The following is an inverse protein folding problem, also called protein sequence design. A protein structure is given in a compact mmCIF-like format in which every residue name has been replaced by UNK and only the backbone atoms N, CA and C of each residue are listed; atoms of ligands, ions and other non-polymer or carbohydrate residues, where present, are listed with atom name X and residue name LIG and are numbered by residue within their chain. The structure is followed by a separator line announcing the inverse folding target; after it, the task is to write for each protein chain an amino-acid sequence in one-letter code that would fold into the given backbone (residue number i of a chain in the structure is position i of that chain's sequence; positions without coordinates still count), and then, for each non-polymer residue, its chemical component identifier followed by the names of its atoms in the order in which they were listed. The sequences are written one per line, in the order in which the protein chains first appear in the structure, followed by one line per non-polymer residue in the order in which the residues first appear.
data_IF_830310295966
#
_entry.id   IF_830310295966
#
_cell.length_a   1.000
_cell.length_b   1.000
_cell.length_c   1.000
_cell.angle_alpha   90.00
_cell.angle_beta   90.00
_cell.angle_gamma   90.00
#
_symmetry.space_group_name_H-M   'P 1'
#
loop_
_entity.id
_entity.type
_entity.pdbx_description
1 polymer ?
#
# COMPACT_ATOMS: atom_id res chain seq x y z
N UNK A 1 -0.16 10.00 9.94
CA UNK A 1 -1.41 10.69 9.53
C UNK A 1 -2.10 11.68 10.75
N UNK A 2 -1.57 12.03 11.84
CA UNK A 2 -1.98 12.55 12.55
C UNK A 2 -1.24 14.41 12.48
N UNK A 3 -0.78 14.82 11.27
CA UNK A 3 -0.57 15.95 11.54
C UNK A 3 -1.83 16.88 10.41
N UNK A 4 -1.93 15.87 9.58
CA UNK A 4 -3.29 16.55 8.62
C UNK A 4 -4.94 16.21 9.01
N UNK A 5 -4.98 14.79 9.87
CA UNK A 5 -6.31 14.41 10.12
C UNK A 5 -6.46 15.58 11.84
N UNK A 6 -7.63 16.22 11.26
CA UNK A 6 -8.08 17.07 12.45
C UNK A 6 -7.73 18.13 12.90
N UNK A 7 -7.00 19.22 11.61
CA UNK A 7 -6.62 20.40 12.09
C UNK A 7 -7.89 20.92 11.19
N UNK A 8 -9.11 21.37 11.64
CA UNK A 8 -10.07 22.25 11.36
C UNK A 8 -9.42 23.55 10.79
N UNK A 9 -8.83 24.45 11.24
CA UNK A 9 -8.11 25.39 11.19
C UNK A 9 -6.79 25.64 10.72
N UNK A 10 -6.59 26.52 10.07
CA UNK A 10 -4.67 26.57 9.08
C UNK A 10 -3.77 26.87 10.29
N UNK A 11 -4.44 27.37 11.57
CA UNK A 11 -3.22 27.52 12.56
C UNK A 11 -2.90 26.33 13.40
N UNK A 12 -3.42 25.67 13.44
CA UNK A 12 -3.22 24.30 14.39
C UNK A 12 -2.61 23.23 14.15
N UNK A 13 -2.64 22.88 12.70
CA UNK A 13 -1.41 22.67 11.63
C UNK A 13 -0.11 23.05 11.90
N UNK A 14 -0.20 24.29 12.19
CA UNK A 14 1.40 25.51 12.14
C UNK A 14 1.31 25.14 13.45
N UNK A 15 1.20 25.39 14.33
CA UNK A 15 1.24 24.62 16.00
C UNK A 15 1.73 23.67 15.96
N UNK A 16 1.29 22.50 15.40
CA UNK A 16 1.19 20.90 15.58
C UNK A 16 2.51 20.67 15.25
N UNK A 17 3.20 21.48 13.67
CA UNK A 17 4.16 21.41 13.27
C UNK A 17 5.50 22.13 14.04
N UNK A 18 5.48 23.35 13.98
CA UNK A 18 6.49 23.85 15.16
C UNK A 18 6.54 22.76 16.91
N UNK A 19 5.64 22.20 17.32
CA UNK A 19 5.69 21.36 18.73
C UNK A 19 6.80 20.47 17.89
N UNK A 20 6.38 20.14 17.05
CA UNK A 20 6.91 18.85 16.29
C UNK A 20 8.40 19.16 16.03
N UNK A 21 8.83 20.05 15.61
CA UNK A 21 10.04 20.94 15.12
C UNK A 21 11.02 21.22 16.78
N UNK A 22 10.10 21.68 17.35
CA UNK A 22 10.89 21.88 18.60
C UNK A 22 10.94 20.86 19.23
N UNK A 23 10.97 19.65 19.70
CA UNK A 23 11.25 18.95 20.16
C UNK A 23 12.21 17.69 19.40
N UNK A 24 12.26 17.84 18.01
CA UNK A 24 13.48 17.62 17.12
C UNK A 24 14.80 18.12 17.07
N UNK A 25 14.46 19.32 17.31
CA UNK A 25 15.91 20.30 17.75
C UNK A 25 16.16 20.27 18.94
N UNK A 26 15.17 19.90 20.03
CA UNK A 26 15.47 20.09 21.42
C UNK A 26 16.44 18.38 21.82
N UNK A 27 15.87 17.34 20.60
CA UNK A 27 16.73 15.98 20.87
C UNK A 27 18.03 16.00 20.12
N UNK A 28 18.68 17.48 19.51
CA UNK A 28 20.28 17.68 19.69
C UNK A 28 20.95 16.71 18.48
N UNK A 29 19.96 16.24 17.37
CA UNK A 29 20.44 15.47 16.31
C UNK A 29 20.08 13.86 17.01
N UNK A 30 19.57 13.80 17.94
CA UNK A 30 19.06 12.28 18.33
C UNK A 30 18.11 11.87 17.75
N UNK A 31 17.31 12.79 16.60
CA UNK A 31 16.18 12.61 15.84
C UNK A 31 15.85 12.67 14.52
N UNK A 32 15.97 11.09 13.93
CA UNK A 32 15.98 11.75 12.52
C UNK A 32 14.66 11.79 11.61
N UNK A 33 13.70 12.95 10.90
CA UNK A 33 13.05 13.15 10.89
C UNK A 33 12.69 12.36 9.26
N UNK A 34 11.65 11.42 9.27
CA UNK A 34 11.13 11.35 7.58
C UNK A 34 9.78 11.59 7.31
N UNK A 35 9.87 11.94 6.35
CA UNK A 35 9.07 12.81 5.86
C UNK A 35 8.45 12.81 4.16
N UNK A 36 7.64 11.43 4.42
CA UNK A 36 6.92 11.53 2.97
C UNK A 36 5.95 12.61 2.16
N UNK A 37 6.28 11.85 0.62
CA UNK A 37 5.33 13.27 0.10
C UNK A 37 6.49 14.35 0.66
N UNK A 38 7.34 14.62 0.99
CA UNK A 38 7.75 16.00 1.01
C UNK A 38 7.67 17.31 0.29
N UNK A 39 7.20 17.20 -1.00
CA UNK A 39 6.61 17.99 -1.17
C UNK A 39 5.45 18.50 -1.25
N UNK A 40 4.96 18.23 -0.69
CA UNK A 40 3.58 18.51 -0.21
C UNK A 40 3.54 19.07 1.40
N UNK A 41 4.73 19.38 1.82
CA UNK A 41 4.95 20.83 3.24
C UNK A 41 5.96 21.53 1.91
N UNK A 42 6.40 21.53 1.07
CA UNK A 42 7.17 22.97 -0.44
C UNK A 42 6.46 23.48 -0.74
N UNK A 43 5.17 22.45 -2.17
CA UNK A 43 4.58 22.92 -3.00
C UNK A 43 3.44 23.72 -2.67
N UNK A 44 3.02 23.36 -1.67
CA UNK A 44 1.38 24.15 -1.15
C UNK A 44 1.04 25.53 -1.38
N UNK A 45 1.85 26.33 -2.02
CA UNK A 45 1.82 27.59 -1.94
C UNK A 45 1.84 28.38 -2.71
N UNK A 46 1.35 27.99 -3.86
CA UNK A 46 1.24 28.13 -5.13
C UNK A 46 -0.53 28.29 -5.73
N UNK A 47 -1.23 27.60 -4.90
CA UNK A 47 -2.79 27.39 -4.70
C UNK A 47 -3.50 28.32 -3.52
N UNK A 48 -4.58 28.63 -3.93
CA UNK A 48 -4.96 29.74 -2.99
C UNK A 48 -5.37 29.83 -1.85
N UNK A 49 -4.83 29.10 -0.93
CA UNK A 49 -4.56 28.48 0.66
C UNK A 49 -4.25 27.07 0.88
N UNK A 50 -3.26 26.82 0.13
CA UNK A 50 -2.70 25.90 0.91
C UNK A 50 -1.34 26.46 1.66
N UNK A 51 -0.79 25.91 2.75
CA UNK A 51 0.05 26.25 3.37
C UNK A 51 1.41 26.15 3.30
N UNK A 52 2.29 26.96 3.25
CA UNK A 52 3.68 27.03 2.85
C UNK A 52 4.90 26.68 4.01
N UNK A 53 4.30 25.37 4.75
CA UNK A 53 5.48 24.84 5.35
C UNK A 53 6.69 24.92 5.69
N UNK A 54 7.01 25.32 4.28
CA UNK A 54 8.57 25.06 3.87
C UNK A 54 9.25 26.46 4.70
N UNK A 55 8.64 27.63 5.32
CA UNK A 55 8.92 28.27 6.11
C UNK A 55 9.41 28.11 7.66
N UNK A 56 8.58 27.26 7.91
CA UNK A 56 9.29 26.41 9.37
C UNK A 56 10.32 25.80 9.15
N UNK A 57 10.58 25.48 8.01
CA UNK A 57 11.84 23.50 8.09
C UNK A 57 13.03 24.94 7.73
N UNK A 58 12.63 25.75 6.67
CA UNK A 58 14.50 26.27 5.96
C UNK A 58 14.98 27.09 6.99
N UNK A 59 14.49 27.35 8.84
CA UNK A 59 15.76 28.15 9.25
C UNK A 59 16.44 26.75 9.86
N UNK A 60 15.43 25.80 10.27
CA UNK A 60 16.02 24.32 11.21
C UNK A 60 17.06 23.78 10.56
N UNK A 61 17.08 23.33 8.55
CA UNK A 61 17.79 23.20 7.71
C UNK A 61 18.67 24.01 7.70
N UNK A 62 18.74 25.17 7.61
CA UNK A 62 19.48 26.22 7.34
C UNK A 62 21.02 26.11 8.76
N UNK A 63 20.22 25.96 9.97
CA UNK A 63 21.19 25.87 11.31
C UNK A 63 21.66 24.37 11.07
N UNK A 64 21.20 23.17 10.40
CA UNK A 64 21.97 22.22 10.46
C UNK A 64 20.76 21.78 11.98
N UNK A 65 19.79 22.13 12.77
CA UNK A 65 19.44 21.62 14.03
C UNK A 65 18.14 20.56 13.62
N UNK A 66 17.80 20.30 12.39
CA UNK A 66 17.04 18.93 11.58
C UNK A 66 17.69 18.57 10.88
N UNK A 67 17.66 17.39 11.14
CA UNK A 67 18.15 16.03 10.13
C UNK A 67 16.93 15.19 9.74
N UNK A 68 16.37 14.99 8.53
CA UNK A 68 15.80 14.83 7.94
C UNK A 68 15.80 14.02 6.59
N UNK A 69 14.40 13.47 6.79
CA UNK A 69 15.07 12.43 4.75
C UNK A 69 13.87 12.65 4.30
N UNK A 70 13.33 13.43 3.19
CA UNK A 70 12.68 13.47 2.39
C UNK A 70 12.31 12.69 1.15
N UNK A 71 11.10 11.98 0.95
CA UNK A 71 10.61 11.49 0.23
C UNK A 71 9.90 12.34 -0.79
N UNK A 72 10.53 12.06 -2.30
CA UNK A 72 9.59 12.78 -3.24
C UNK A 72 9.75 11.82 -4.65
N UNK A 73 8.35 12.01 -5.61
CA UNK A 73 8.66 11.50 -6.97
C UNK A 73 10.15 12.45 -7.37
N UNK A 74 10.59 12.06 -8.39
CA UNK A 74 11.57 13.19 -9.58
C UNK A 74 11.12 14.32 -9.92
N UNK A 75 9.77 14.55 -10.67
CA UNK A 75 8.93 15.83 -11.17
C UNK A 75 8.48 16.34 -9.90
N UNK A 76 7.59 15.95 -8.80
CA UNK A 76 7.65 17.15 -7.56
C UNK A 76 8.78 17.51 -7.10
N UNK A 77 10.41 16.60 -7.37
CA UNK A 77 11.08 17.44 -6.85
C UNK A 77 11.49 18.69 -7.79
N UNK A 78 11.69 18.37 -8.78
CA UNK A 78 12.01 19.57 -9.65
C UNK A 78 10.77 20.71 -10.17
N UNK A 79 9.91 20.11 -10.06
CA UNK A 79 8.59 21.03 -9.62
C UNK A 79 8.40 22.29 -8.39
N UNK A 80 9.20 21.35 -7.14
CA UNK A 80 8.89 22.30 -5.94
C UNK A 80 10.33 22.52 -5.09
N UNK A 81 10.73 21.49 -5.05
CA UNK A 81 12.04 21.28 -4.21
C UNK A 81 14.07 22.70 -4.68
N UNK A 82 13.54 22.15 -6.42
CA UNK A 82 14.86 22.25 -7.03
C UNK A 82 14.46 23.95 -7.36
N UNK A 83 13.21 24.21 -7.61
CA UNK A 83 12.93 25.75 -7.61
C UNK A 83 13.25 26.42 -6.75
N UNK A 84 13.16 25.94 -5.62
CA UNK A 84 13.92 26.66 -4.05
C UNK A 84 15.19 26.83 -3.69
N UNK A 85 15.77 27.66 -3.92
CA UNK A 85 17.38 27.85 -3.79
C UNK A 85 17.76 27.40 -2.27
N UNK A 86 16.83 27.72 -1.41
CA UNK A 86 17.05 27.48 0.01
C UNK A 86 17.18 26.06 0.27
N UNK A 87 15.96 25.40 -0.29
CA UNK A 87 15.72 23.97 -0.33
C UNK A 87 16.71 23.12 -0.66
N UNK A 88 16.79 23.46 -1.97
CA UNK A 88 17.96 22.61 -3.26
C UNK A 88 19.51 23.09 -2.53
N UNK A 89 19.79 23.41 -1.84
CA UNK A 89 20.87 23.95 -1.27
C UNK A 89 21.74 23.24 0.33
N UNK A 90 20.01 22.38 0.58
CA UNK A 90 20.10 21.87 2.23
C UNK A 90 19.88 20.07 1.99
N UNK A 91 19.06 19.86 0.60
CA UNK A 91 19.10 18.56 0.43
C UNK A 91 20.06 17.62 -0.62
N UNK A 92 20.79 16.71 -0.06
CA UNK A 92 21.10 16.28 -1.53
C UNK A 92 20.55 15.20 -1.68
N UNK A 93 20.08 14.87 -3.26
CA UNK A 93 19.61 13.88 -3.95
C UNK A 93 20.02 13.11 -4.01
N UNK A 94 19.36 11.77 -3.63
CA UNK A 94 19.59 10.40 -3.41
C UNK A 94 18.63 9.68 -4.72
N UNK A 95 19.00 9.18 -5.24
CA UNK A 95 17.98 8.63 -6.30
C UNK A 95 17.55 7.25 -6.39
N UNK A 96 16.40 6.58 -5.91
CA UNK A 96 16.28 5.22 -5.97
C UNK A 96 15.71 4.87 -7.15
N UNK A 97 16.23 3.78 -7.60
CA UNK A 97 15.58 3.30 -9.21
C UNK A 97 14.43 2.39 -8.70
N UNK A 98 13.64 1.71 -9.42
CA UNK A 98 13.22 0.69 -9.83
C UNK A 98 13.93 -0.47 -9.83
N UNK A 99 13.69 -1.25 -9.05
CA UNK A 99 14.75 -2.58 -8.81
C UNK A 99 14.45 -3.45 -10.29
N UNK A 100 15.66 -4.20 -10.34
CA UNK A 100 15.81 -5.11 -11.88
C UNK A 100 14.33 -6.14 -10.86
N UNK A 101 14.34 -7.18 -11.87
CA UNK A 101 13.03 -8.48 -11.97
C UNK A 101 13.68 -9.27 -10.94
N UNK A 102 15.09 -9.16 -10.73
CA UNK A 102 15.68 -10.53 -10.08
C UNK A 102 16.13 -9.80 -8.49
N UNK A 103 16.16 -8.24 -8.69
CA UNK A 103 15.98 -7.87 -7.18
C UNK A 103 15.00 -7.54 -6.42
N UNK A 104 13.99 -7.88 -7.51
CA UNK A 104 12.88 -8.09 -6.91
C UNK A 104 12.25 -9.29 -6.26
N UNK A 105 12.62 -10.44 -7.15
CA UNK A 105 12.85 -11.64 -6.37
C UNK A 105 13.21 -11.79 -5.17
N UNK A 106 14.68 -11.36 -4.98
CA UNK A 106 15.67 -11.02 -4.11
C UNK A 106 15.18 -10.29 -2.81
N UNK A 107 14.45 -9.54 -3.35
CA UNK A 107 13.34 -8.74 -2.21
C UNK A 107 12.15 -9.73 -1.62
N UNK A 108 11.06 -10.80 -2.57
CA UNK A 108 10.25 -11.13 -2.11
C UNK A 108 10.81 -12.49 -1.36
N UNK A 109 11.61 -13.19 -1.39
CA UNK A 109 12.78 -14.18 -0.79
C UNK A 109 12.73 -13.25 0.59
N UNK A 110 13.23 -12.39 0.62
CA UNK A 110 13.50 -11.59 2.64
C UNK A 110 11.84 -11.07 2.54
N UNK A 111 11.46 -11.02 2.09
CA UNK A 111 9.99 -11.16 2.41
C UNK A 111 8.69 -12.00 2.73
N UNK A 112 9.49 -13.44 2.65
CA UNK A 112 8.63 -14.90 2.16
C UNK A 112 7.89 -15.04 3.55
N UNK A 113 9.00 -15.30 4.46
CA UNK A 113 8.23 -15.85 5.73
C UNK A 113 7.70 -15.22 6.51
N UNK A 114 7.35 -13.26 6.47
CA UNK A 114 6.33 -12.95 7.11
C UNK A 114 5.10 -12.77 6.39
N UNK A 115 4.58 -12.79 4.86
CA UNK A 115 3.52 -13.47 4.35
C UNK A 115 3.20 -14.52 4.54
N UNK A 116 4.23 -15.50 4.53
CA UNK A 116 3.83 -16.72 5.00
C UNK A 116 2.96 -16.67 6.61
N UNK A 117 3.95 -16.01 7.20
CA UNK A 117 3.12 -15.78 8.82
C UNK A 117 1.90 -15.20 8.39
N UNK A 118 1.68 -14.17 8.26
CA UNK A 118 0.41 -13.51 8.22
C UNK A 118 -0.78 -13.91 7.49
N UNK A 119 -0.44 -14.85 6.43
CA UNK A 119 -1.46 -14.97 5.18
C UNK A 119 -1.73 -16.89 6.49
N UNK A 120 -1.11 -17.38 7.12
CA UNK A 120 -0.80 -18.98 7.19
C UNK A 120 -1.05 -20.02 5.86
N UNK A 121 -0.39 -19.29 4.57
CA UNK A 121 0.06 -20.02 3.67
C UNK A 121 1.39 -20.45 3.74
N UNK A 122 2.04 -21.41 2.73
CA UNK A 122 3.13 -21.43 2.15
C UNK A 122 3.11 -20.66 0.62
N UNK A 123 4.10 -20.24 0.30
CA UNK A 123 4.45 -19.75 -0.89
C UNK A 123 5.33 -20.36 -1.42
N UNK A 124 5.40 -20.79 -3.03
CA UNK A 124 6.52 -21.32 -3.72
C UNK A 124 7.68 -20.66 -4.21
N UNK A 125 9.13 -20.86 -4.49
CA UNK A 125 10.05 -19.91 -4.57
C UNK A 125 9.78 -19.44 -6.26
N UNK A 126 9.14 -20.24 -6.93
CA UNK A 126 8.43 -20.67 -8.54
C UNK A 126 6.95 -19.17 -8.45
N UNK A 127 6.47 -19.49 -6.71
CA UNK A 127 5.49 -18.09 -7.50
C UNK A 127 5.73 -16.67 -6.99
N UNK A 128 7.21 -16.65 -6.58
CA UNK A 128 7.68 -15.16 -6.35
C UNK A 128 8.14 -14.97 -7.52
N UNK A 129 8.95 -15.37 -8.57
CA UNK A 129 9.35 -15.16 -9.68
C UNK A 129 8.79 -15.26 -10.38
N UNK A 130 7.50 -16.01 -10.53
CA UNK A 130 6.09 -15.56 -11.23
C UNK A 130 5.53 -13.82 -10.96
N UNK A 131 5.47 -14.14 -9.71
CA UNK A 131 4.68 -12.37 -9.27
C UNK A 131 5.45 -11.05 -9.75
N UNK A 132 6.84 -11.19 -9.59
CA UNK A 132 7.91 -10.45 -10.05
C UNK A 132 8.07 -9.84 -11.25
N UNK A 133 7.74 -11.15 -12.35
CA UNK A 133 7.94 -11.56 -13.85
C UNK A 133 6.96 -10.87 -14.47
N UNK A 134 5.53 -11.78 -13.81
CA UNK A 134 4.33 -11.11 -14.90
C UNK A 134 4.04 -9.43 -14.21
N UNK A 135 3.69 -9.17 -13.31
CA UNK A 135 3.41 -8.32 -12.26
C UNK A 135 4.20 -7.04 -13.18
N UNK A 136 6.02 -7.59 -13.73
CA UNK A 136 6.80 -6.49 -14.75
C UNK A 136 6.33 -6.16 -15.75
N UNK A 137 5.75 -7.53 -16.45
CA UNK A 137 5.00 -7.85 -17.83
C UNK A 137 3.70 -7.02 -18.07
N UNK A 138 3.20 -7.06 -17.47
CA UNK A 138 1.37 -6.80 -17.32
C UNK A 138 0.99 -5.34 -16.79
N UNK A 139 1.58 -5.20 -15.30
CA UNK A 139 1.17 -4.00 -14.66
C UNK A 139 2.13 -2.64 -14.97
N UNK A 140 1.99 -2.16 -16.05
CA UNK A 140 2.84 -0.84 -16.99
C UNK A 140 3.02 0.57 -16.20
N UNK A 141 1.57 0.84 -15.46
CA UNK A 141 0.87 1.63 -14.79
C UNK A 141 1.57 1.94 -13.22
N UNK A 142 2.18 0.53 -12.52
CA UNK A 142 3.01 1.26 -11.29
C UNK A 142 4.48 -0.19 -11.59
N UNK A 143 5.58 0.26 -9.99
CA UNK A 143 6.66 0.29 -10.31
C UNK A 143 7.06 -0.83 -9.63
N UNK A 144 8.16 -1.95 -9.81
CA UNK A 144 8.44 -3.02 -8.88
C UNK A 144 9.60 -2.17 -7.48
N UNK A 145 9.45 -2.71 -6.21
CA UNK A 145 8.92 -3.97 -6.10
C UNK A 145 7.23 -4.29 -5.82
N UNK A 146 6.90 -2.92 -5.48
CA UNK A 146 5.29 -2.79 -4.88
C UNK A 146 4.03 -3.68 -5.79
N UNK A 147 4.59 -3.41 -7.22
CA UNK A 147 3.26 -4.30 -7.65
C UNK A 147 3.45 -5.42 -7.76
N UNK A 148 4.96 -5.85 -7.46
CA UNK A 148 4.79 -7.77 -6.84
C UNK A 148 5.08 -7.94 -5.86
N UNK A 149 4.74 -7.12 -5.13
CA UNK A 149 4.60 -7.56 -3.70
C UNK A 149 3.00 -7.49 -3.55
N UNK A 150 2.01 -6.70 -3.66
CA UNK A 150 0.93 -6.56 -4.10
C UNK A 150 0.26 -8.16 -4.70
N UNK A 151 0.69 -8.57 -5.76
CA UNK A 151 0.79 -9.74 -6.09
C UNK A 151 0.75 -10.90 -5.46
N UNK A 152 1.79 -10.92 -4.55
CA UNK A 152 1.97 -12.06 -3.57
C UNK A 152 1.28 -12.23 -2.71
N UNK A 153 1.02 -10.98 -2.19
CA UNK A 153 -0.36 -10.71 -0.87
C UNK A 153 -2.10 -10.91 -1.30
N UNK A 154 -2.29 -10.41 -2.47
CA UNK A 154 -3.49 -10.78 -2.93
C UNK A 154 -3.39 -12.19 -3.37
N UNK A 155 -3.02 -12.97 -3.63
CA UNK A 155 -2.59 -14.45 -4.44
C UNK A 155 -2.47 -15.14 -2.90
N UNK A 156 -1.75 -15.16 -2.07
CA UNK A 156 -2.34 -15.45 -0.60
C UNK A 156 -3.15 -15.23 0.42
N UNK A 157 -3.93 -14.39 0.18
CA UNK A 157 -5.05 -13.98 0.79
C UNK A 157 -6.19 -14.47 0.26
N UNK A 158 -6.48 -14.95 -1.04
CA UNK A 158 -6.95 -15.53 -1.69
C UNK A 158 -6.98 -17.32 -1.51
N UNK A 159 -5.92 -17.63 -1.43
CA UNK A 159 -5.20 -18.90 -0.74
C UNK A 159 -6.15 -19.36 0.70
N UNK A 160 -5.77 -18.24 1.42
CA UNK A 160 -6.21 -18.43 2.65
C UNK A 160 -7.83 -18.71 2.89
N UNK A 161 -8.12 -17.77 1.96
CA UNK A 161 -9.86 -17.74 2.17
C UNK A 161 -10.38 -18.73 1.78
N UNK A 162 -9.63 -19.54 0.86
CA UNK A 162 -10.39 -20.86 0.17
C UNK A 162 -10.13 -22.20 0.70
N UNK A 163 -9.27 -22.08 1.52
CA UNK A 163 -8.77 -23.02 2.69
C UNK A 163 -9.92 -22.63 4.10
N UNK A 164 -10.07 -21.13 4.51
CA UNK A 164 -11.50 -21.37 5.64
C UNK A 164 -12.71 -21.70 5.08
N UNK A 165 -12.56 -22.33 3.50
CA UNK A 165 -13.70 -22.39 2.77
C UNK A 165 -14.63 -23.60 2.20
N UNK A 166 -15.52 -24.23 2.21
CA UNK A 166 -15.73 -25.53 1.17
C UNK A 166 -15.37 -25.49 0.02
N UNK A 167 -14.49 -26.48 -0.78
CA UNK A 167 -14.25 -26.22 -1.92
C UNK A 167 -15.55 -25.93 -2.73
N UNK A 168 -15.27 -25.45 -3.88
CA UNK A 168 -16.36 -25.02 -4.79
C UNK A 168 -16.93 -26.04 -5.64
N UNK A 169 -16.20 -27.15 -5.75
CA UNK A 169 -16.41 -28.42 -6.33
C UNK A 169 -17.69 -28.85 -5.55
N UNK A 170 -16.60 -28.87 -4.22
CA UNK A 170 -18.12 -29.55 -3.26
C UNK A 170 -19.28 -28.60 -2.86
N UNK A 171 -19.19 -27.18 -3.00
CA UNK A 171 -20.19 -26.47 -2.88
C UNK A 171 -21.49 -26.37 -3.63
N UNK A 172 -21.31 -26.74 -4.83
CA UNK A 172 -21.65 -26.90 -5.97
C UNK A 172 -22.44 -28.33 -6.28
N UNK A 173 -22.01 -29.15 -5.79
CA UNK A 173 -22.64 -30.97 -5.81
C UNK A 173 -23.04 -30.39 -4.90
N UNK A 174 -23.42 -30.10 -3.71
CA UNK A 174 -24.08 -29.90 -2.31
C UNK A 174 -25.06 -29.44 -2.89
N UNK A 175 -25.26 -27.92 -3.32
CA UNK A 175 -25.97 -27.38 -4.10
C UNK A 175 -27.06 -28.15 -5.18
N UNK A 176 -26.51 -28.56 -6.04
CA UNK A 176 -27.03 -30.04 -6.63
C UNK A 176 -27.97 -31.05 -6.04
N UNK A 177 -27.52 -31.85 -5.33
CA UNK A 177 -27.99 -32.81 -4.33
C UNK A 177 -29.11 -32.06 -3.46
N UNK A 178 -29.38 -30.96 -2.77
CA UNK A 178 -30.03 -29.99 -2.27
C UNK A 178 -31.45 -30.02 -2.93
N UNK A 179 -31.15 -29.14 -4.60
CA UNK A 179 -32.06 -29.08 -5.74
C UNK A 179 -33.05 -30.61 -5.92
N UNK A 180 -32.30 -31.47 -6.09
CA UNK A 180 -32.63 -32.91 -6.24
C UNK A 180 -33.36 -33.37 -5.21
N UNK A 181 -32.98 -33.22 -4.12
CA UNK A 181 -33.79 -33.33 -2.79
C UNK A 181 -35.34 -32.66 -2.88
N UNK A 182 -35.19 -31.74 -2.94
CA UNK A 182 -36.52 -30.76 -3.33
C UNK A 182 -37.37 -31.24 -4.15
N UNK A 183 -36.92 -31.33 -5.26
CA UNK A 183 -37.72 -32.17 -6.53
C UNK A 183 -38.16 -33.28 -6.15
N UNK A 184 -37.35 -34.37 -5.40
CA UNK A 184 -37.77 -35.93 -5.04
C UNK A 184 -38.73 -35.70 -4.39
N UNK A 185 -38.95 -34.62 -3.22
CA UNK A 185 -39.73 -34.25 -1.90
C UNK A 185 -41.09 -33.38 -2.82
N UNK A 186 -40.80 -33.29 -3.57
CA UNK A 186 -42.38 -32.62 -4.03
C UNK A 186 -42.93 -33.36 -4.67
N UNK A 187 -41.96 -34.33 -5.63
CA UNK A 187 -42.63 -35.65 -6.02
C UNK A 187 -43.77 -36.18 -5.26
N UNK A 188 -42.69 -36.75 -4.25
CA UNK A 188 -43.74 -37.39 -3.05
C UNK A 188 -45.25 -36.77 -2.88
N UNK A 189 -45.17 -35.61 -2.86
CA UNK A 189 -46.35 -34.46 -1.89
C UNK A 189 -47.93 -34.67 -3.39
N UNK A 190 -47.30 -34.63 -4.63
CA UNK A 190 -47.88 -34.54 -5.65
C UNK A 190 -48.80 -36.28 -5.95
N UNK A 191 -49.89 -36.22 -6.17
CA UNK A 191 -50.84 -37.35 -6.57
C UNK A 191 -51.73 -37.38 -7.97
N UNK A 192 -51.04 -36.53 -8.72
CA UNK A 192 -51.14 -36.55 -10.39
C UNK A 192 -50.59 -37.63 -11.20
N UNK A 193 -51.49 -38.04 -11.63
CA UNK A 193 -51.00 -39.76 -12.69
C UNK A 193 -49.84 -39.87 -13.49
N UNK A 194 -49.65 -38.32 -13.69
CA UNK A 194 -48.28 -37.81 -14.57
C UNK A 194 -46.67 -38.19 -13.93
N UNK A 195 -46.64 -37.91 -12.51
CA UNK A 195 -45.64 -37.96 -11.40
C UNK A 195 -45.39 -39.57 -11.25
N UNK A 196 -46.36 -40.12 -11.51
CA UNK A 196 -45.78 -41.75 -11.35
C UNK A 196 -44.33 -42.22 -13.12
N UNK A 197 -44.59 -41.35 -13.63
CA UNK A 197 -43.52 -41.93 -15.11
C UNK A 197 -42.35 -40.90 -14.83
N UNK A 198 -41.72 -40.11 -13.77
CA UNK A 198 -40.89 -39.63 -13.62
C UNK A 198 -39.92 -40.03 -12.40
N UNK A 199 -40.48 -41.14 -12.30
CA UNK A 199 -39.97 -41.63 -10.75
C UNK A 199 -38.63 -42.64 -11.02
#
# INVERSE_FOLDING_TARGET
GSLIAGAKYRGEFEERLKAVLSEVTAAAGGIILFIDEMHTLVGAGKADGAMDASNLLKPALARGELHCVGATTLDEYRKHVEKDAALARRFQPVFVNEPTVEDTVSILRGLKEKYEQHHKVRISDSALVAAASLSNRYIADRFLPDKAIDLVDEAASRLRMQVDSKPEALDEIDRRIMQLKIEREALKVEKDDASKDRL
#
